data_IF_260158001729
#
_entry.id   IF_260158001729
#
_cell.length_a   1.000
_cell.length_b   1.000
_cell.length_c   1.000
_cell.angle_alpha   90.00
_cell.angle_beta   90.00
_cell.angle_gamma   90.00
#
_symmetry.space_group_name_H-M   'P 1'
#
loop_
_entity.id
_entity.type
_entity.pdbx_description
1 polymer ?
#
# COMPACT_ATOMS: atom_id res chain seq x y z
N UNK A 1 -12.07 -19.97 8.89
CA UNK A 1 -10.57 -20.32 9.57
C UNK A 1 -9.81 -20.40 8.21
N UNK A 2 -9.17 -19.21 8.22
CA UNK A 2 -8.20 -18.71 6.63
C UNK A 2 -6.75 -20.03 7.65
N UNK A 3 -6.55 -21.04 6.81
CA UNK A 3 -5.09 -21.97 6.88
C UNK A 3 -4.34 -21.23 6.01
N UNK A 4 -3.93 -20.66 6.77
CA UNK A 4 -1.99 -20.40 6.14
C UNK A 4 -1.57 -21.51 6.15
N UNK A 5 -1.46 -22.45 5.09
CA UNK A 5 -0.59 -23.20 4.69
C UNK A 5 0.70 -23.19 4.01
N UNK A 6 1.39 -22.85 4.91
CA UNK A 6 2.88 -23.47 4.51
C UNK A 6 3.82 -21.76 3.86
N UNK A 7 4.95 -21.25 4.72
CA UNK A 7 6.54 -20.91 3.69
C UNK A 7 6.58 -22.55 3.47
N UNK A 8 7.19 -22.16 1.43
CA UNK A 8 8.05 -23.40 1.28
C UNK A 8 8.81 -22.33 0.47
N UNK A 9 10.33 -21.90 -0.04
CA UNK A 9 11.09 -21.11 -1.17
C UNK A 9 11.18 -22.09 -2.44
N UNK A 10 10.59 -23.03 -3.06
CA UNK A 10 11.44 -23.95 -3.81
C UNK A 10 10.48 -23.82 -5.37
N UNK A 11 9.21 -23.15 -5.24
CA UNK A 11 9.13 -23.76 -7.14
C UNK A 11 8.25 -22.38 -7.44
N UNK A 12 8.34 -21.05 -6.94
CA UNK A 12 7.62 -19.72 -6.87
C UNK A 12 8.01 -18.99 -8.10
N UNK A 13 9.24 -19.09 -8.69
CA UNK A 13 9.43 -17.93 -9.41
C UNK A 13 9.31 -18.21 -10.59
N UNK A 14 8.12 -18.88 -11.28
CA UNK A 14 7.32 -18.40 -12.82
C UNK A 14 6.15 -17.27 -12.72
N UNK A 15 5.31 -17.86 -10.81
CA UNK A 15 4.27 -16.70 -10.42
C UNK A 15 4.45 -15.05 -10.63
N UNK A 16 5.60 -15.15 -9.79
CA UNK A 16 6.56 -13.64 -9.23
C UNK A 16 6.97 -13.32 -10.02
N UNK A 17 7.39 -13.60 -11.41
CA UNK A 17 7.58 -13.18 -12.75
C UNK A 17 6.01 -12.86 -13.61
N UNK A 18 4.96 -13.19 -13.35
CA UNK A 18 3.81 -12.77 -13.95
C UNK A 18 3.47 -11.63 -13.31
N UNK A 19 3.47 -11.33 -12.11
CA UNK A 19 2.76 -10.06 -11.84
C UNK A 19 3.71 -9.07 -11.87
N UNK A 20 4.99 -9.28 -11.12
CA UNK A 20 6.22 -7.92 -11.56
C UNK A 20 5.91 -7.58 -12.43
N UNK A 21 6.07 -8.56 -13.82
CA UNK A 21 5.94 -7.97 -15.22
C UNK A 21 5.07 -7.34 -15.52
N UNK A 22 3.14 -7.96 -14.78
CA UNK A 22 2.10 -7.23 -15.24
C UNK A 22 2.45 -5.76 -14.56
N UNK A 23 3.36 -5.70 -13.75
CA UNK A 23 3.16 -4.28 -13.12
C UNK A 23 4.15 -3.33 -13.88
N UNK A 24 5.15 -3.96 -14.24
CA UNK A 24 6.33 -3.40 -14.95
C UNK A 24 5.64 -2.93 -16.38
N UNK A 25 4.98 -3.77 -16.92
CA UNK A 25 4.54 -3.50 -18.09
C UNK A 25 3.24 -2.39 -18.58
N UNK A 26 2.33 -2.84 -17.60
CA UNK A 26 1.38 -1.65 -17.03
C UNK A 26 1.72 -0.34 -16.68
N UNK A 27 2.61 -0.02 -15.49
CA UNK A 27 2.75 0.95 -15.21
C UNK A 27 3.55 1.88 -15.81
N UNK A 28 4.62 1.07 -15.85
CA UNK A 28 5.79 1.92 -17.06
C UNK A 28 5.50 2.37 -18.46
N UNK A 29 4.42 0.81 -19.19
CA UNK A 29 3.70 1.60 -20.27
C UNK A 29 3.03 2.77 -20.22
N UNK A 30 1.97 2.95 -19.37
CA UNK A 30 0.74 3.95 -19.36
C UNK A 30 2.30 5.30 -18.68
N UNK A 31 3.00 4.98 -17.85
CA UNK A 31 3.61 6.41 -17.86
C UNK A 31 4.59 6.87 -18.86
N UNK A 32 5.08 5.86 -19.55
CA UNK A 32 5.80 6.42 -21.33
C UNK A 32 4.33 6.78 -22.13
N UNK A 33 3.26 6.49 -21.93
CA UNK A 33 2.48 6.55 -23.19
C UNK A 33 1.75 7.70 -22.41
N UNK A 34 1.94 8.16 -21.51
CA UNK A 34 1.52 9.50 -20.80
C UNK A 34 0.37 9.74 -19.89
N UNK A 35 -0.26 8.57 -19.75
CA UNK A 35 -1.50 8.31 -18.91
C UNK A 35 -1.46 9.19 -17.54
N UNK A 36 -0.11 9.17 -16.79
CA UNK A 36 -0.27 9.89 -15.71
C UNK A 36 0.44 11.91 -15.65
N UNK A 37 -0.36 12.11 -14.76
CA UNK A 37 -0.06 13.55 -14.89
C UNK A 37 0.80 13.88 -13.25
N UNK A 38 0.97 12.84 -12.57
CA UNK A 38 1.38 13.43 -11.46
C UNK A 38 1.90 12.43 -10.84
N UNK A 39 2.31 11.57 -11.44
CA UNK A 39 3.35 10.49 -11.03
C UNK A 39 4.47 10.22 -11.99
N UNK A 40 5.77 10.23 -11.17
CA UNK A 40 7.26 10.10 -12.67
C UNK A 40 7.78 8.59 -11.68
N UNK A 41 8.43 7.35 -12.98
CA UNK A 41 9.17 6.24 -12.26
C UNK A 41 10.61 6.68 -12.43
N UNK A 42 11.14 6.81 -11.22
CA UNK A 42 12.11 6.85 -11.14
C UNK A 42 13.25 6.10 -11.69
N UNK A 43 13.06 4.87 -10.79
CA UNK A 43 13.98 3.43 -11.44
C UNK A 43 13.36 2.40 -10.76
N UNK A 44 13.71 0.86 -10.90
CA UNK A 44 13.42 -0.35 -10.50
C UNK A 44 14.67 -0.71 -9.16
N UNK A 45 14.55 -0.64 -7.83
CA UNK A 45 15.82 -1.60 -7.76
C UNK A 45 16.63 -2.46 -8.25
N UNK A 46 17.55 -1.78 -7.97
CA UNK A 46 18.96 -2.84 -8.61
C UNK A 46 19.21 -3.90 -7.42
N UNK A 47 18.62 -4.22 -6.34
CA UNK A 47 19.14 -5.04 -5.06
C UNK A 47 18.53 -6.53 -5.53
N UNK A 48 19.37 -7.16 -5.89
CA UNK A 48 18.76 -8.99 -5.99
C UNK A 48 18.05 -9.41 -4.68
N UNK A 49 18.04 -8.65 -3.79
CA UNK A 49 16.91 -9.66 -2.82
C UNK A 49 15.60 -9.08 -2.70
N UNK A 50 15.62 -8.10 -3.40
CA UNK A 50 14.28 -7.33 -3.16
C UNK A 50 13.65 -6.54 -4.54
N UNK A 51 12.65 -6.67 -5.53
CA UNK A 51 11.95 -6.65 -6.47
C UNK A 51 11.01 -4.89 -5.61
N UNK A 52 11.47 -3.82 -6.17
CA UNK A 52 10.32 -2.65 -5.56
C UNK A 52 10.85 -1.80 -7.03
N UNK A 53 9.69 -0.84 -7.35
CA UNK A 53 9.50 0.79 -7.59
C UNK A 53 9.59 2.09 -6.99
N UNK A 54 10.87 2.77 -7.66
CA UNK A 54 10.95 4.25 -6.90
C UNK A 54 10.15 5.21 -7.68
N UNK A 55 9.43 5.62 -7.42
CA UNK A 55 8.13 6.72 -7.66
C UNK A 55 8.13 7.73 -6.97
N UNK A 56 7.76 9.20 -7.50
CA UNK A 56 7.93 10.07 -7.22
C UNK A 56 6.45 10.98 -7.80
N UNK A 57 6.27 11.35 -6.57
CA UNK A 57 4.51 12.83 -6.99
C UNK A 57 5.17 14.16 -7.34
N UNK A 58 4.56 14.31 -8.44
CA UNK A 58 5.18 15.95 -9.28
C UNK A 58 4.62 17.33 -7.68
N UNK A 59 3.83 16.81 -6.75
CA UNK A 59 3.57 17.65 -5.77
C UNK A 59 4.33 17.55 -4.99
N UNK A 60 4.93 16.25 -4.44
CA UNK A 60 5.86 16.24 -3.63
C UNK A 60 7.39 15.93 -3.68
N UNK A 61 8.32 16.42 -2.45
CA UNK A 61 9.94 16.54 -2.73
C UNK A 61 10.70 14.57 -2.19
N UNK A 62 9.38 14.08 -1.58
CA UNK A 62 9.97 12.74 -1.16
C UNK A 62 10.17 11.81 -2.67
N UNK A 63 10.46 10.75 -2.03
CA UNK A 63 10.24 9.28 -3.07
C UNK A 63 9.47 8.39 -2.48
N UNK A 64 8.45 7.56 -3.00
CA UNK A 64 8.29 6.70 -2.55
C UNK A 64 8.70 5.26 -3.14
N UNK A 65 8.77 4.35 -2.24
CA UNK A 65 9.19 2.68 -2.81
C UNK A 65 8.06 1.75 -2.00
N UNK A 66 7.33 0.90 -3.52
CA UNK A 66 6.81 0.21 -3.31
C UNK A 66 7.55 -1.10 -3.47
N UNK A 67 7.71 -1.90 -2.62
CA UNK A 67 8.36 -3.20 -2.36
C UNK A 67 7.57 -4.07 -1.71
N UNK A 68 8.23 -5.42 -2.84
CA UNK A 68 7.63 -6.63 -2.05
C UNK A 68 8.49 -7.27 -1.11
N UNK A 69 8.02 -7.67 0.18
CA UNK A 69 8.67 -7.87 1.28
C UNK A 69 8.46 -9.20 1.25
N UNK A 70 7.56 -9.92 1.14
CA UNK A 70 6.24 -11.19 1.50
C UNK A 70 5.97 -11.40 0.76
N UNK A 71 6.13 -12.94 -0.50
CA UNK A 71 5.27 -13.52 -1.20
C UNK A 71 4.35 -14.46 -0.73
N UNK A 72 3.37 -14.70 -0.60
CA UNK A 72 1.97 -15.31 -0.24
C UNK A 72 1.34 -15.57 -1.69
N UNK A 73 1.58 -16.41 -2.30
CA UNK A 73 0.27 -16.80 -3.25
C UNK A 73 -0.62 -17.45 -2.13
N UNK A 74 -1.96 -16.51 -2.26
CA UNK A 74 -3.03 -16.64 -1.88
C UNK A 74 -3.89 -18.17 -2.20
N UNK A 75 -3.23 -19.15 -2.05
CA UNK A 75 -4.05 -20.28 -2.22
C UNK A 75 -5.64 -19.63 -2.05
N UNK A 76 -6.79 -19.30 -3.70
CA UNK A 76 -7.83 -19.04 -3.94
C UNK A 76 -8.36 -19.65 -2.54
N UNK A 77 -8.94 -18.54 -2.06
CA UNK A 77 -10.24 -18.79 -1.09
C UNK A 77 -11.06 -20.35 -1.51
N UNK A 78 -10.82 -21.36 -0.36
CA UNK A 78 -11.20 -22.66 -0.81
C UNK A 78 -12.88 -22.49 -0.28
N UNK A 79 -12.86 -23.07 -2.52
CA UNK A 79 -14.79 -22.84 -2.30
C UNK A 79 -15.37 -23.99 -1.52
N UNK A 80 -15.02 -24.18 -0.42
CA UNK A 80 -15.26 -25.78 0.36
C UNK A 80 -16.70 -25.42 0.61
N UNK A 81 -17.36 -24.28 0.84
CA UNK A 81 -18.79 -24.73 0.70
C UNK A 81 -19.59 -23.84 0.07
N UNK A 82 -19.08 -23.00 -1.40
CA UNK A 82 -19.71 -22.45 -2.58
C UNK A 82 -19.62 -23.18 -3.99
N UNK A 83 -20.01 -23.58 -4.73
CA UNK A 83 -19.85 -24.24 -5.66
C UNK A 83 -20.21 -23.04 -7.18
N UNK A 84 -19.32 -21.90 -6.83
CA UNK A 84 -18.82 -20.77 -7.20
C UNK A 84 -17.39 -20.61 -8.20
N UNK A 85 -17.15 -21.10 -9.26
CA UNK A 85 -16.02 -20.76 -10.04
C UNK A 85 -15.33 -19.39 -9.53
N UNK A 86 -15.25 -19.34 -8.16
CA UNK A 86 -14.18 -17.73 -7.88
C UNK A 86 -13.19 -17.54 -9.08
N UNK A 87 -12.93 -16.19 -9.68
CA UNK A 87 -11.65 -16.06 -10.70
C UNK A 87 -10.36 -16.24 -9.82
N UNK A 88 -9.37 -16.93 -10.20
CA UNK A 88 -8.18 -17.31 -9.73
C UNK A 88 -7.23 -16.03 -9.72
N UNK A 89 -7.15 -15.13 -8.84
CA UNK A 89 -6.96 -13.80 -8.26
C UNK A 89 -5.17 -14.49 -7.46
N UNK A 90 -4.00 -13.80 -8.51
CA UNK A 90 -2.61 -13.29 -7.73
C UNK A 90 -2.65 -12.63 -7.02
N UNK A 91 -2.08 -12.36 -5.64
CA UNK A 91 -2.25 -11.19 -4.74
C UNK A 91 -0.77 -11.47 -4.17
N UNK A 92 -0.29 -10.01 -4.17
CA UNK A 92 0.78 -9.53 -3.65
C UNK A 92 0.62 -8.47 -2.76
N UNK A 93 0.82 -8.51 -1.10
CA UNK A 93 0.91 -7.37 -0.73
C UNK A 93 2.31 -6.68 -0.75
N UNK A 94 2.45 -5.22 -1.20
CA UNK A 94 3.38 -4.91 -1.66
C UNK A 94 3.92 -3.25 -0.13
N UNK A 95 4.92 -3.45 0.57
CA UNK A 95 5.04 -2.83 1.31
C UNK A 95 5.29 -0.76 0.81
N UNK A 96 4.60 -0.51 0.94
CA UNK A 96 4.77 1.31 0.74
C UNK A 96 5.80 1.77 1.72
N UNK A 97 6.79 2.35 1.70
CA UNK A 97 8.17 3.06 2.52
C UNK A 97 7.46 4.54 1.50
N UNK A 98 7.56 5.58 2.66
CA UNK A 98 7.90 6.84 1.36
C UNK A 98 9.09 7.82 2.37
N UNK A 99 10.10 7.88 1.53
CA UNK A 99 11.71 9.03 1.73
C UNK A 99 11.30 10.22 1.85
N UNK A 100 10.50 10.97 2.85
CA UNK A 100 10.32 12.16 2.55
C UNK A 100 11.39 12.73 2.71
N UNK A 101 11.24 14.25 1.57
CA UNK A 101 12.72 15.39 1.66
C UNK A 101 12.78 16.16 3.16
N UNK A 102 13.67 16.43 3.65
CA UNK A 102 13.55 17.03 4.91
C UNK A 102 13.27 18.75 4.85
N UNK A 103 13.02 18.63 3.75
CA UNK A 103 12.22 20.40 3.53
C UNK A 103 10.92 20.02 3.66
N UNK A 104 10.15 18.70 3.37
CA UNK A 104 8.64 18.59 3.67
C UNK A 104 8.19 18.83 5.27
N UNK A 105 7.09 19.18 5.46
CA UNK A 105 6.51 19.61 6.59
C UNK A 105 6.39 18.09 7.35
N UNK A 106 5.97 17.08 6.75
CA UNK A 106 5.84 15.56 7.10
C UNK A 106 7.50 15.25 7.74
N UNK A 107 8.10 15.51 7.10
CA UNK A 107 9.60 14.84 7.93
C UNK A 107 9.66 14.99 9.52
N UNK A 108 9.15 16.12 9.96
CA UNK A 108 9.59 16.34 11.65
C UNK A 108 8.16 15.57 12.19
N UNK A 109 7.69 14.39 11.28
CA UNK A 109 6.93 13.51 11.83
C UNK A 109 7.02 12.01 11.90
N UNK A 110 8.43 11.76 10.99
CA UNK A 110 9.03 10.45 10.97
C UNK A 110 10.05 10.61 12.34
N UNK A 111 10.26 9.09 12.84
CA UNK A 111 10.91 9.17 13.69
C UNK A 111 12.04 10.27 14.05
N UNK A 112 12.28 9.83 14.92
CA UNK A 112 14.51 10.32 15.47
C UNK A 112 15.30 10.03 14.85
N UNK A 113 15.44 8.47 14.56
CA UNK A 113 16.12 7.68 14.00
C UNK A 113 15.90 7.84 12.82
N UNK A 114 14.52 7.66 11.97
CA UNK A 114 14.74 7.92 10.65
C UNK A 114 14.83 9.21 9.92
N UNK A 115 14.74 10.22 10.64
CA UNK A 115 15.21 11.84 10.40
C UNK A 115 16.52 11.67 10.57
N UNK A 116 17.37 10.89 11.12
CA UNK A 116 19.08 11.21 11.44
C UNK A 116 19.45 10.15 10.07
N UNK A 117 18.83 8.99 10.28
CA UNK A 117 19.01 7.89 9.02
C UNK A 117 18.73 8.67 7.88
N UNK A 118 17.69 9.61 7.24
CA UNK A 118 17.57 10.41 6.29
C UNK A 118 18.67 11.12 5.79
N UNK A 119 19.21 11.97 6.93
CA UNK A 119 20.18 12.80 7.11
C UNK A 119 21.53 12.30 6.51
N UNK A 120 21.61 11.08 6.66
CA UNK A 120 23.51 10.46 6.67
C UNK A 120 24.27 10.65 5.07
N UNK A 121 25.00 11.73 5.24
CA UNK A 121 25.96 11.62 4.10
C UNK A 121 26.00 10.10 3.24
N UNK A 122 25.98 10.47 1.82
CA UNK A 122 25.59 9.03 0.58
C UNK A 122 25.01 8.02 0.99
N UNK A 123 23.69 8.44 1.90
CA UNK A 123 22.82 7.21 2.08
C UNK A 123 21.98 7.09 1.47
N UNK A 124 21.56 8.32 0.76
CA UNK A 124 20.72 8.75 -0.42
C UNK A 124 20.74 9.48 -1.73
N UNK A 125 20.28 9.07 -3.16
CA UNK A 125 20.78 9.95 -3.71
C UNK A 125 20.26 11.05 -3.82
N UNK A 126 20.56 12.03 -4.64
CA UNK A 126 20.33 13.62 -4.89
C UNK A 126 18.37 13.70 -5.16
N UNK A 127 18.26 11.95 -5.85
CA UNK A 127 16.73 11.77 -6.09
C UNK A 127 15.90 11.56 -4.92
N UNK A 128 16.85 11.24 -3.71
CA UNK A 128 16.02 10.93 -2.30
C UNK A 128 16.08 9.13 -2.17
N UNK A 129 16.93 8.55 -3.11
CA UNK A 129 16.57 7.50 -3.28
C UNK A 129 17.66 6.81 -1.87
N UNK A 130 17.44 5.56 -1.60
CA UNK A 130 18.15 4.84 -0.59
C UNK A 130 19.46 4.48 -1.63
N UNK A 131 20.82 4.41 -1.21
CA UNK A 131 22.22 4.35 -1.93
C UNK A 131 22.04 2.62 -1.11
N UNK A 132 22.75 2.04 -2.00
CA UNK A 132 22.94 0.36 -1.86
C UNK A 132 23.64 -0.07 -0.66
N UNK A 133 24.55 0.87 0.53
CA UNK A 133 24.91 1.06 1.96
C UNK A 133 23.91 1.34 2.57
N UNK A 134 22.89 2.25 2.23
CA UNK A 134 22.06 2.40 3.04
C UNK A 134 20.77 1.27 2.85
N UNK A 135 20.59 0.59 2.04
CA UNK A 135 19.98 -0.97 2.15
C UNK A 135 20.13 -1.71 3.29
N UNK A 136 21.47 -1.72 3.68
CA UNK A 136 21.99 -2.88 3.77
C UNK A 136 21.88 -2.85 5.47
N UNK A 137 21.85 -1.01 5.63
CA UNK A 137 22.04 -0.64 7.10
C UNK A 137 20.31 -0.26 7.42
N UNK A 138 19.86 -0.24 6.87
CA UNK A 138 18.52 0.48 7.19
C UNK A 138 17.83 -0.57 8.00
N UNK A 139 17.31 -0.08 8.99
CA UNK A 139 16.17 -1.12 9.80
C UNK A 139 14.67 -1.68 8.89
N UNK A 140 14.01 -2.76 8.52
CA UNK A 140 13.38 -3.08 7.88
C UNK A 140 11.60 -1.94 7.95
N UNK A 141 11.41 -1.97 9.32
CA UNK A 141 10.30 -0.89 9.11
C UNK A 141 10.49 0.22 9.27
N UNK A 142 11.55 0.65 9.03
CA UNK A 142 12.02 2.22 8.26
C UNK A 142 11.15 2.39 7.32
N UNK A 143 10.62 3.73 7.48
CA UNK A 143 9.67 4.91 6.53
C UNK A 143 8.57 3.88 5.92
N UNK A 144 8.28 3.12 6.49
CA UNK A 144 6.58 2.19 5.96
C UNK A 144 5.48 3.05 6.73
N UNK A 145 4.68 3.39 5.53
CA UNK A 145 3.83 4.38 5.43
C UNK A 145 2.41 3.47 5.41
N UNK A 146 2.59 1.84 4.76
CA UNK A 146 0.93 1.32 4.61
C UNK A 146 0.96 0.10 3.36
N UNK A 147 0.64 -0.27 3.40
CA UNK A 147 0.68 -1.51 2.08
C UNK A 147 -0.21 -1.55 1.11
N UNK A 148 -0.15 -1.67 -0.19
CA UNK A 148 -0.25 -1.55 -1.51
C UNK A 148 -0.99 -3.48 -1.79
N UNK A 149 -2.07 -4.02 -2.04
CA UNK A 149 -2.19 -5.23 -2.81
C UNK A 149 -2.92 -5.42 -3.96
N UNK A 150 -1.95 -5.98 -4.72
CA UNK A 150 -2.63 -6.25 -6.18
C UNK A 150 -2.82 -7.47 -6.63
N UNK A 151 -4.83 -7.39 -7.32
CA UNK A 151 -5.03 -8.60 -7.49
C UNK A 151 -5.45 -8.23 -9.12
N UNK A 152 -4.99 -9.38 -9.27
CA UNK A 152 -5.10 -9.73 -10.71
C UNK A 152 -5.73 -11.29 -11.34
N UNK A 153 -6.91 -10.75 -12.32
CA UNK A 153 -7.72 -11.99 -12.69
C UNK A 153 -6.64 -12.91 -13.53
N UNK A 154 -6.37 -14.12 -13.40
CA UNK A 154 -5.14 -14.98 -13.78
C UNK A 154 -5.61 -15.55 -14.80
N UNK A 155 -6.69 -16.23 -15.12
CA UNK A 155 -7.35 -16.71 -16.75
C UNK A 155 -7.87 -16.22 -17.13
N UNK A 156 -8.38 -15.05 -16.90
CA UNK A 156 -8.73 -14.26 -18.36
C UNK A 156 -8.18 -12.70 -18.76
N UNK A 157 -7.37 -11.91 -17.38
CA UNK A 157 -7.50 -11.17 -17.17
C UNK A 157 -8.62 -9.85 -17.67
N UNK A 158 -9.87 -10.28 -16.77
CA UNK A 158 -10.92 -9.83 -17.37
C UNK A 158 -10.74 -7.83 -16.18
N UNK A 159 -10.56 -8.50 -15.06
CA UNK A 159 -9.94 -7.77 -13.97
C UNK A 159 -9.08 -7.25 -13.06
N UNK A 160 -8.27 -6.20 -12.83
CA UNK A 160 -7.66 -6.17 -11.23
C UNK A 160 -8.37 -5.07 -10.15
N UNK A 161 -8.15 -5.38 -9.49
CA UNK A 161 -8.03 -4.88 -8.29
C UNK A 161 -6.62 -3.96 -7.67
N UNK A 162 -6.76 -3.25 -6.89
CA UNK A 162 -5.74 -2.27 -6.21
C UNK A 162 -6.30 -1.80 -5.22
N UNK A 163 -5.80 -2.32 -3.74
CA UNK A 163 -6.11 -1.68 -2.34
C UNK A 163 -5.09 -1.08 -2.11
N UNK A 164 -5.34 -0.22 -1.01
CA UNK A 164 -4.88 0.62 0.20
C UNK A 164 -5.10 0.31 0.96
N UNK A 165 -4.10 -0.35 2.33
CA UNK A 165 -4.08 -0.43 3.83
C UNK A 165 -3.46 0.68 4.54
N UNK A 166 -3.54 1.63 5.58
CA UNK A 166 -2.69 2.51 5.85
C UNK A 166 -3.55 3.16 7.88
N UNK A 167 -2.91 3.29 8.36
CA UNK A 167 -3.23 4.24 9.17
C UNK A 167 -3.03 5.66 9.28
N UNK A 168 -4.41 6.69 10.00
CA UNK A 168 -4.25 7.79 9.47
C UNK A 168 -2.72 8.50 10.05
N UNK A 169 -2.68 8.22 11.25
CA UNK A 169 -1.69 8.44 11.38
C UNK A 169 -0.71 7.00 12.64
N UNK A 170 0.70 6.68 12.02
CA UNK A 170 1.91 5.67 12.67
C UNK A 170 2.51 6.82 13.57
N UNK A 171 1.71 5.89 14.98
CA UNK A 171 2.52 6.48 16.07
C UNK A 171 3.16 5.34 16.88
N UNK A 172 4.16 5.67 17.24
CA UNK A 172 4.97 5.09 18.06
C UNK A 172 5.71 6.32 19.43
N UNK A 173 5.48 5.82 20.45
CA UNK A 173 6.29 6.39 21.73
C UNK A 173 7.64 5.51 22.15
N UNK A 174 8.90 6.40 22.63
CA UNK A 174 9.27 5.59 23.50
C UNK A 174 9.52 5.52 25.04
N UNK A 175 9.29 4.09 25.30
CA UNK A 175 9.11 3.77 26.84
C UNK A 175 9.81 4.29 27.65
N UNK A 176 11.31 4.41 27.08
CA UNK A 176 12.71 4.83 28.02
C UNK A 176 13.07 6.29 27.43
N UNK A 177 12.50 6.95 26.30
CA UNK A 177 12.68 7.96 25.87
C UNK A 177 14.18 8.46 24.69
N UNK A 178 14.57 9.38 24.20
CA UNK A 178 15.81 9.56 23.59
C UNK A 178 16.81 10.70 24.24
N UNK A 179 18.10 9.73 24.07
CA UNK A 179 18.99 11.25 24.73
C UNK A 179 19.77 11.10 23.82
N UNK A 180 20.47 12.04 23.18
CA UNK A 180 22.03 12.17 22.93
C UNK A 180 22.91 13.37 23.19
N UNK A 181 24.02 13.27 23.70
CA UNK A 181 25.43 14.09 24.17
C UNK A 181 24.73 14.59 25.31
N UNK A 182 23.92 13.87 26.21
CA UNK A 182 23.47 14.42 27.56
C UNK A 182 22.43 15.54 27.79
N UNK A 183 22.16 15.35 26.10
CA UNK A 183 20.89 16.47 25.69
C UNK A 183 18.84 15.56 25.60
N UNK A 184 18.10 15.48 26.11
CA UNK A 184 16.85 14.79 26.08
C UNK A 184 16.32 15.29 25.12
N UNK A 185 16.26 14.44 24.15
CA UNK A 185 15.56 14.55 22.55
C UNK A 185 14.32 14.35 22.53
N UNK A 186 13.61 13.40 23.25
CA UNK A 186 12.68 12.78 23.39
C UNK A 186 12.15 12.50 24.99
N UNK A 187 11.26 12.28 25.88
CA UNK A 187 11.05 11.87 27.04
C UNK A 187 10.35 10.85 26.95
N UNK A 188 10.86 9.89 27.92
CA UNK A 188 10.12 8.80 28.30
C UNK A 188 8.47 8.37 28.46
N UNK A 189 7.63 7.86 27.63
CA UNK A 189 6.52 7.86 27.40
C UNK A 189 6.04 9.08 26.21
N UNK A 190 6.91 9.75 25.90
CA UNK A 190 6.40 10.40 24.52
C UNK A 190 6.39 10.17 22.53
N UNK A 191 5.57 10.56 22.26
CA UNK A 191 5.78 10.08 21.00
C UNK A 191 6.80 10.65 20.36
N UNK A 192 7.71 9.75 19.12
CA UNK A 192 8.69 9.93 18.48
C UNK A 192 8.10 10.16 17.38
N UNK A 193 7.30 8.92 16.94
CA UNK A 193 6.83 8.98 15.18
C UNK A 193 5.31 9.72 15.28
N UNK A 194 4.99 10.04 14.06
CA UNK A 194 3.44 10.30 14.35
C UNK A 194 3.11 11.02 12.71
N UNK A 195 3.29 9.71 11.97
CA UNK A 195 3.10 9.71 10.44
C UNK A 195 2.02 9.94 9.85
N UNK A 196 1.35 10.39 9.30
CA UNK A 196 -0.03 11.07 8.78
C UNK A 196 0.05 9.82 7.27
N UNK A 197 0.06 8.30 7.63
CA UNK A 197 0.61 7.29 6.72
C UNK A 197 -0.66 7.13 5.22
N UNK A 198 -2.10 7.61 5.88
CA UNK A 198 -2.97 7.51 5.24
C UNK A 198 -3.01 8.49 3.86
N UNK A 199 -2.73 10.46 4.82
CA UNK A 199 -2.72 10.94 3.56
C UNK A 199 -1.52 10.78 2.67
N UNK A 200 -0.33 10.20 3.17
CA UNK A 200 1.05 9.96 2.72
C UNK A 200 0.54 9.14 1.33
N UNK A 201 -0.15 7.65 1.59
CA UNK A 201 -0.36 6.83 0.32
C UNK A 201 -1.28 6.56 -0.31
N UNK A 202 -2.30 7.95 0.26
CA UNK A 202 -3.62 7.89 -0.90
C UNK A 202 -3.36 8.66 -1.82
N UNK A 203 -1.84 9.86 -2.01
CA UNK A 203 -1.78 10.38 -3.19
C UNK A 203 -1.47 9.73 -3.86
N UNK A 204 -0.28 8.94 -3.48
CA UNK A 204 0.26 7.85 -4.73
C UNK A 204 -0.67 6.52 -4.93
N UNK A 205 -1.95 6.35 -3.99
CA UNK A 205 -2.91 5.41 -4.50
C UNK A 205 -3.99 6.19 -5.56
N UNK A 206 -3.92 7.17 -5.16
CA UNK A 206 -5.01 7.89 -6.51
C UNK A 206 -4.16 8.12 -7.59
N UNK A 207 -3.73 8.34 -7.66
CA UNK A 207 -2.52 8.67 -8.92
C UNK A 207 -2.22 7.44 -9.35
N UNK A 208 -1.66 6.17 -9.00
CA UNK A 208 -1.44 4.91 -9.66
C UNK A 208 -3.06 4.57 -10.58
N UNK A 209 -4.30 4.90 -9.45
CA UNK A 209 -5.60 4.24 -9.89
C UNK A 209 -6.14 4.97 -11.00
N UNK A 210 -5.92 6.40 -10.62
CA UNK A 210 -6.34 7.30 -12.19
C UNK A 210 -5.67 6.90 -13.73
N UNK A 211 -3.97 6.64 -12.95
CA UNK A 211 -3.42 5.89 -14.31
C UNK A 211 -3.84 4.60 -15.01
N UNK A 212 -4.01 3.92 -14.42
CA UNK A 212 -4.70 2.40 -14.83
C UNK A 212 -6.27 3.15 -15.34
N UNK A 213 -6.95 3.27 -14.56
CA UNK A 213 -8.71 4.33 -15.25
C UNK A 213 -8.42 4.63 -16.58
N UNK A 214 -7.16 5.58 -16.37
CA UNK A 214 -6.92 5.80 -17.91
C UNK A 214 -6.04 5.11 -18.86
N UNK A 215 -5.47 4.52 -18.81
CA UNK A 215 -4.42 3.39 -19.65
C UNK A 215 -5.42 2.14 -20.02
N UNK A 216 -5.88 1.78 -19.30
CA UNK A 216 -6.74 0.53 -19.37
C UNK A 216 -8.22 0.63 -20.12
N UNK A 217 -8.66 2.01 -19.84
CA UNK A 217 -10.16 2.52 -20.34
C UNK A 217 -10.90 1.54 -19.26
N UNK A 218 -10.51 1.48 -18.14
CA UNK A 218 -10.87 0.72 -17.60
C UNK A 218 -12.43 0.70 -16.45
N UNK A 219 -13.39 0.07 -16.52
CA UNK A 219 -14.79 0.39 -15.97
C UNK A 219 -14.66 -0.19 -14.47
N UNK A 220 -14.62 0.95 -13.56
CA UNK A 220 -14.97 0.79 -12.13
C UNK A 220 -15.92 -0.39 -11.89
N UNK A 221 -15.61 -1.80 -11.19
CA UNK A 221 -16.95 -2.80 -10.92
C UNK A 221 -17.15 -2.92 -9.35
N UNK A 222 -15.89 -2.21 -8.40
CA UNK A 222 -15.91 -2.01 -7.41
C UNK A 222 -15.36 -1.29 -6.80
N UNK A 223 -15.85 -0.10 -5.37
CA UNK A 223 -15.16 0.39 -4.77
C UNK A 223 -15.57 -0.02 -3.61
N UNK A 224 -14.77 -0.47 -2.20
CA UNK A 224 -15.21 -0.70 -0.89
C UNK A 224 -14.23 0.25 0.00
N UNK A 225 -14.19 0.47 1.16
CA UNK A 225 -13.55 1.14 1.94
C UNK A 225 -13.93 0.30 3.63
N UNK A 226 -13.78 0.51 3.97
CA UNK A 226 -13.32 0.00 5.86
C UNK A 226 -12.16 0.41 6.53
N UNK A 227 -12.97 0.99 7.52
CA UNK A 227 -12.28 1.34 9.02
C UNK A 227 -12.19 0.49 10.30
N UNK A 228 -10.62 0.07 10.90
CA UNK A 228 -10.64 -0.56 12.17
C UNK A 228 -10.04 0.57 12.86
N UNK A 229 -10.10 0.42 14.12
CA UNK A 229 -9.31 0.82 15.30
C UNK A 229 -7.36 0.78 15.04
N UNK A 230 -6.49 1.82 14.60
CA UNK A 230 -5.41 1.74 14.23
C UNK A 230 -4.79 1.32 15.66
N UNK A 231 -3.20 1.28 15.37
CA UNK A 231 -2.33 0.90 16.14
C UNK A 231 -1.36 1.76 16.33
N UNK A 232 -0.99 1.64 17.62
CA UNK A 232 -0.01 2.68 19.08
C UNK A 232 0.21 1.70 19.53
N UNK A 233 2.11 2.12 18.69
CA UNK A 233 3.25 0.91 20.01
C UNK A 233 4.03 1.84 20.48
N UNK A 234 4.36 1.51 21.82
CA UNK A 234 5.20 1.61 22.72
C UNK A 234 6.67 1.11 22.77
N UNK A 235 7.48 1.71 22.23
CA UNK A 235 9.00 0.67 22.60
C UNK A 235 10.23 1.33 23.22
N UNK A 236 10.71 0.05 23.60
CA UNK A 236 12.06 -0.02 24.37
C UNK A 236 12.83 -0.68 24.20
N UNK A 237 14.12 0.44 23.45
CA UNK A 237 15.33 -0.46 23.01
C UNK A 237 15.08 -1.43 21.50
N UNK A 238 14.07 -0.87 20.84
CA UNK A 238 13.56 -1.01 19.33
C UNK A 238 12.39 -2.18 19.56
N UNK A 239 12.04 -2.93 20.44
CA UNK A 239 10.94 -4.00 21.02
C UNK A 239 9.69 -3.16 21.14
N UNK A 240 8.64 -3.73 21.06
CA UNK A 240 7.21 -3.15 21.31
C UNK A 240 6.94 -4.09 22.88
N UNK A 241 6.99 -3.08 23.22
CA UNK A 241 6.65 -3.23 25.10
C UNK A 241 5.06 -3.03 25.01
N UNK A 242 4.49 -2.41 24.67
CA UNK A 242 2.89 -1.68 24.63
C UNK A 242 2.25 -1.83 22.80
N UNK A 243 1.05 -2.46 22.96
CA UNK A 243 0.51 -2.07 21.93
C UNK A 243 -1.05 -1.47 22.19
N UNK A 244 -1.46 -0.58 22.01
CA UNK A 244 -3.04 0.26 22.03
C UNK A 244 -3.54 0.44 20.34
N UNK A 245 -4.76 0.71 20.94
CA UNK A 245 -5.90 0.47 19.43
C UNK A 245 -6.42 2.16 19.80
N UNK A 246 -6.72 2.82 18.93
CA UNK A 246 -7.18 3.78 18.77
C UNK A 246 -8.22 4.38 17.34
N UNK A 247 -9.32 4.95 17.56
CA UNK A 247 -10.28 5.29 16.32
C UNK A 247 -9.70 6.69 15.95
N UNK A 248 -9.06 7.62 16.80
CA UNK A 248 -8.65 8.79 16.05
C UNK A 248 -7.12 8.75 15.43
N UNK A 249 -6.56 7.34 15.48
CA UNK A 249 -5.51 6.94 14.64
C UNK A 249 -5.70 5.55 13.67
N UNK A 250 -7.33 5.66 13.60
CA UNK A 250 -8.15 4.72 12.52
C UNK A 250 -6.79 4.03 11.61
N UNK A 251 -6.75 2.35 11.43
CA UNK A 251 -6.43 1.76 9.99
C UNK A 251 -7.57 1.91 9.05
N UNK A 252 -7.10 2.50 7.90
CA UNK A 252 -8.16 2.62 6.80
C UNK A 252 -7.79 1.16 5.61
N UNK A 253 -8.82 0.38 5.22
CA UNK A 253 -8.60 0.00 4.23
C UNK A 253 -9.50 0.27 2.65
N UNK A 254 -8.76 0.74 1.69
CA UNK A 254 -9.55 1.10 0.60
C UNK A 254 -9.38 -0.21 -1.19
N UNK A 255 -10.49 -0.89 -1.48
CA UNK A 255 -9.89 -1.39 -2.96
C UNK A 255 -10.73 -0.79 -3.91
N UNK A 256 -10.30 -1.22 -5.26
CA UNK A 256 -10.99 -0.66 -6.38
C UNK A 256 -10.52 -1.66 -7.46
N UNK A 257 -11.55 -2.43 -7.73
CA UNK A 257 -11.76 -3.22 -9.23
C UNK A 257 -12.02 -2.71 -10.07
N UNK A 258 -11.31 -2.88 -11.47
CA UNK A 258 -10.93 -2.57 -12.41
C UNK A 258 -11.37 -3.58 -13.71
N UNK A 259 -12.35 -3.35 -14.65
CA UNK A 259 -12.24 -4.10 -15.69
C UNK A 259 -11.30 -3.47 -16.60
N UNK A 260 -10.45 -4.55 -16.92
CA UNK A 260 -9.52 -3.96 -18.36
C UNK A 260 -9.55 -4.62 -19.11
N UNK A 261 -10.48 -5.62 -19.56
CA UNK A 261 -11.13 -6.39 -20.95
C UNK A 261 -12.12 -6.16 -20.89
N UNK A 262 -12.79 -5.23 -22.32
CA UNK A 262 -13.97 -5.38 -22.12
C UNK A 262 -14.88 -6.56 -22.85
N UNK A 263 -13.71 -7.03 -23.94
CA UNK A 263 -13.91 -8.54 -24.42
C UNK A 263 -14.45 -9.32 -22.95
N UNK A 264 -14.28 -9.41 -21.91
CA UNK A 264 -14.32 -10.60 -20.85
C UNK A 264 -15.13 -10.09 -19.58
N UNK A 265 -16.48 -10.82 -20.12
CA UNK A 265 -17.55 -10.94 -19.22
C UNK A 265 -17.02 -11.30 -17.47
N UNK A 266 -16.70 -10.54 -16.51
CA UNK A 266 -16.95 -10.34 -15.35
C UNK A 266 -17.84 -10.96 -14.76
N UNK A 267 -17.40 -11.83 -13.51
CA UNK A 267 -18.13 -12.25 -12.61
C UNK A 267 -18.55 -11.71 -11.70
N UNK A 268 -19.77 -10.60 -11.21
CA UNK A 268 -20.17 -10.46 -10.61
C UNK A 268 -20.44 -10.36 -8.66
N UNK A 269 -20.58 -12.17 -9.26
CA UNK A 269 -20.65 -12.78 -7.88
C UNK A 269 -19.69 -13.11 -7.09
N UNK A 270 -18.57 -12.72 -7.74
CA UNK A 270 -17.27 -12.76 -6.58
C UNK A 270 -17.27 -11.35 -5.85
N UNK A 271 -17.88 -10.62 -6.51
CA UNK A 271 -17.73 -8.86 -5.42
C UNK A 271 -18.69 -8.79 -4.65
N UNK A 272 -19.72 -9.69 -5.02
CA UNK A 272 -21.14 -9.81 -3.77
C UNK A 272 -21.02 -10.24 -2.63
N UNK A 273 -19.69 -11.60 -3.27
CA UNK A 273 -19.08 -12.21 -1.93
C UNK A 273 -18.13 -11.28 -1.01
N UNK A 274 -16.95 -11.13 -1.84
CA UNK A 274 -16.11 -10.01 -0.78
C UNK A 274 -16.98 -8.79 0.14
N UNK A 275 -17.98 -8.46 -0.39
CA UNK A 275 -19.08 -7.55 -0.08
C UNK A 275 -19.71 -8.10 1.08
N UNK A 276 -20.26 -9.36 0.84
CA UNK A 276 -20.84 -10.09 2.39
C UNK A 276 -19.75 -10.49 3.54
N UNK A 277 -18.57 -10.77 2.72
CA UNK A 277 -17.63 -10.82 3.82
C UNK A 277 -17.75 -9.70 4.54
N UNK A 278 -16.99 -8.30 4.09
CA UNK A 278 -16.88 -7.53 5.00
C UNK A 278 -17.80 -6.86 5.76
N UNK A 279 -19.10 -6.95 4.77
CA UNK A 279 -20.51 -6.67 5.72
C UNK A 279 -20.31 -7.77 7.21
N UNK A 280 -20.35 -8.88 6.91
CA UNK A 280 -19.90 -9.98 7.93
C UNK A 280 -19.38 -9.38 9.31
N UNK A 281 -17.76 -9.26 8.60
CA UNK A 281 -16.67 -8.92 9.82
C UNK A 281 -17.13 -7.67 10.44
N UNK A 282 -18.16 -6.41 9.88
CA UNK A 282 -18.52 -5.10 10.19
C UNK A 282 -19.54 -5.07 11.44
N UNK A 283 -20.02 -6.38 11.74
CA UNK A 283 -20.87 -6.51 12.48
C UNK A 283 -20.67 -7.23 13.20
N UNK A 284 -19.66 -8.17 13.11
CA UNK A 284 -19.02 -8.89 14.32
C UNK A 284 -17.71 -8.55 14.89
N UNK A 285 -16.96 -7.56 14.18
CA UNK A 285 -15.58 -7.21 14.97
C UNK A 285 -15.90 -5.22 14.95
N UNK A 286 -16.76 -5.06 15.46
CA UNK A 286 -16.99 -3.28 15.22
C UNK A 286 -16.53 -2.35 14.12
N UNK A 287 -15.62 -3.14 13.02
CA UNK A 287 -15.22 -2.41 11.90
C UNK A 287 -16.73 -1.46 11.40
N UNK A 288 -15.70 0.02 10.61
CA UNK A 288 -16.61 0.75 9.72
C UNK A 288 -16.76 0.54 8.67
N UNK A 289 -17.51 -0.10 7.76
CA UNK A 289 -17.39 -0.48 6.30
C UNK A 289 -18.78 0.32 5.63
N UNK A 290 -17.75 1.11 4.38
CA UNK A 290 -18.22 2.04 4.23
C UNK A 290 -18.64 1.76 2.39
N UNK A 291 -20.06 0.68 2.39
CA UNK A 291 -19.93 0.33 0.90
C UNK A 291 -20.69 1.32 0.10
N UNK A 292 -19.14 1.60 -1.23
CA UNK A 292 -19.43 2.96 -2.18
C UNK A 292 -19.70 2.18 -3.80
N UNK A 293 -20.48 0.97 -3.59
CA UNK A 293 -20.78 0.32 -5.35
C UNK A 293 -21.98 1.37 -5.99
N UNK A 294 -22.01 2.43 -5.84
CA UNK A 294 -22.10 3.38 -6.34
C UNK A 294 -21.67 4.29 -7.17
N UNK A 295 -21.57 4.15 -7.85
CA UNK A 295 -20.10 4.76 -9.09
C UNK A 295 -20.02 6.41 -9.02
N UNK A 296 -21.36 7.30 -8.92
CA UNK A 296 -20.75 8.75 -8.55
C UNK A 296 -19.94 9.18 -7.17
N UNK A 297 -20.53 7.98 -5.91
CA UNK A 297 -19.29 7.52 -4.87
C UNK A 297 -18.18 7.45 -4.84
N UNK A 298 -18.11 6.45 -6.09
CA UNK A 298 -16.79 6.04 -6.75
C UNK A 298 -15.82 7.51 -7.43
N UNK A 299 -16.40 7.60 -8.11
CA UNK A 299 -15.58 8.44 -9.08
C UNK A 299 -15.00 9.81 -8.13
N UNK A 300 -16.24 10.81 -7.53
CA UNK A 300 -15.94 11.63 -6.05
C UNK A 300 -15.07 11.07 -4.92
N UNK A 301 -15.23 9.66 -4.56
CA UNK A 301 -13.97 10.40 -3.87
C UNK A 301 -13.12 9.49 -4.63
N UNK A 302 -12.32 8.99 -5.35
CA UNK A 302 -11.48 8.81 -5.87
C UNK A 302 -10.83 10.27 -7.05
N UNK A 303 -11.63 11.23 -7.15
CA UNK A 303 -11.41 12.74 -8.24
C UNK A 303 -11.19 12.73 -9.53
N UNK A 304 -12.33 11.52 -9.84
CA UNK A 304 -12.45 11.48 -11.21
C UNK A 304 -13.79 12.05 -11.82
N UNK A 305 -14.75 12.70 -11.14
CA UNK A 305 -15.45 13.57 -11.62
C UNK A 305 -15.53 14.40 -13.22
N UNK A 306 -14.14 15.25 -13.18
CA UNK A 306 -13.98 15.63 -14.46
C UNK A 306 -13.49 14.82 -15.95
N UNK A 307 -13.46 12.70 -15.84
CA UNK A 307 -12.97 12.86 -16.95
C UNK A 307 -14.32 11.50 -17.43
N UNK A 308 -14.34 12.29 -18.72
CA UNK A 308 -15.27 11.73 -19.63
C UNK A 308 -15.76 9.93 -19.30
N UNK A 309 -15.51 9.35 -18.53
CA UNK A 309 -15.93 7.86 -18.12
C UNK A 309 -17.31 7.63 -17.29
N UNK A 310 -18.01 8.80 -17.01
CA UNK A 310 -19.83 8.97 -16.19
C UNK A 310 -20.39 8.29 -17.40
N UNK A 311 -20.40 8.26 -18.46
CA UNK A 311 -21.39 6.97 -19.23
C UNK A 311 -21.47 5.88 -18.72
#
# INVERSE_FOLDING_TARGET
MVNIIAKTPFHFGQHLNVLYKFIDETLLDALREGYSENLEFIRRSTWVDYLSWYIKLKNRLGVYEILLEDYGIVKTIPAADIRLPLPRYMVECLLLRYYPNPKEECFKNFSYYERKFRLKENFFTEDGIPSSKARMEMPKQFFTIGELDYYVEFIKRGDIRLSLRSQKYYVEKRADGIKENSKTIIKPGEVDRNVPGWDISWELYKSLLKTYVKYFKGEILLALEIEKPGKIYTTKGGNVVKEETSWNNAEKYVEVGLKINPKVTVDYRAYMYIYKYYSELSKNEGYVFKNLMFKRKIHKLLGLEDAKYSQ
#
